data_IF_110940736059
#
_entry.id   IF_110940736059
#
_cell.length_a   1.000
_cell.length_b   1.000
_cell.length_c   1.000
_cell.angle_alpha   90.00
_cell.angle_beta   90.00
_cell.angle_gamma   90.00
#
_symmetry.space_group_name_H-M   'P 1'
#
loop_
_entity.id
_entity.type
_entity.pdbx_description
1 polymer ?
#
# COMPACT_ATOMS: atom_id res chain seq x y z
N UNK A 1 50.91 -26.35 -28.33
CA UNK A 1 52.08 -27.21 -29.00
C UNK A 1 50.37 -28.60 -28.34
N UNK A 2 50.20 -29.09 -29.64
CA UNK A 2 49.57 -30.23 -29.26
C UNK A 2 49.71 -31.19 -28.62
N UNK A 3 50.99 -31.43 -28.09
CA UNK A 3 51.07 -32.54 -27.07
C UNK A 3 52.11 -32.36 -26.04
N UNK A 4 51.86 -32.76 -24.76
CA UNK A 4 52.33 -32.88 -23.33
C UNK A 4 54.28 -32.81 -22.98
N UNK A 5 54.72 -32.30 -22.31
CA UNK A 5 56.07 -32.22 -22.13
C UNK A 5 56.61 -34.17 -22.07
N UNK A 6 55.21 -35.01 -21.58
CA UNK A 6 55.49 -36.28 -21.99
C UNK A 6 55.08 -37.19 -23.05
N UNK A 7 55.28 -35.74 -24.27
CA UNK A 7 54.36 -36.42 -25.62
C UNK A 7 53.58 -37.58 -25.66
N UNK A 8 52.24 -36.66 -24.61
CA UNK A 8 50.75 -37.39 -24.79
C UNK A 8 50.14 -36.29 -25.37
N UNK A 9 48.82 -36.70 -26.34
CA UNK A 9 48.10 -35.94 -26.71
C UNK A 9 47.61 -35.36 -25.33
N UNK A 10 47.20 -33.51 -25.69
CA UNK A 10 47.03 -32.70 -24.73
C UNK A 10 45.60 -32.98 -24.45
N UNK A 11 45.22 -33.13 -22.98
CA UNK A 11 43.47 -33.37 -23.21
C UNK A 11 42.75 -32.56 -22.11
N UNK A 12 42.24 -31.90 -21.85
CA UNK A 12 41.32 -31.17 -20.60
C UNK A 12 41.22 -32.16 -19.78
N UNK A 13 42.10 -32.02 -18.46
CA UNK A 13 41.83 -32.77 -17.27
C UNK A 13 43.51 -33.27 -17.02
N UNK A 14 44.01 -32.96 -17.86
CA UNK A 14 45.66 -33.07 -17.81
C UNK A 14 46.76 -32.65 -16.60
N UNK A 15 45.76 -31.56 -16.51
CA UNK A 15 46.60 -30.39 -15.49
C UNK A 15 47.53 -29.56 -16.74
N UNK A 16 47.31 -29.73 -18.12
CA UNK A 16 48.13 -28.40 -18.36
C UNK A 16 47.18 -27.97 -19.69
N UNK A 17 47.11 -26.41 -19.13
CA UNK A 17 46.28 -25.67 -20.41
C UNK A 17 46.77 -25.58 -21.44
N UNK A 18 46.19 -26.31 -22.75
CA UNK A 18 46.47 -26.23 -23.94
C UNK A 18 46.18 -24.68 -24.49
N UNK A 19 47.12 -23.66 -24.44
CA UNK A 19 46.71 -22.88 -25.40
C UNK A 19 46.04 -22.33 -26.51
N UNK A 20 44.37 -21.66 -26.36
CA UNK A 20 44.06 -21.17 -27.53
C UNK A 20 43.13 -22.45 -27.91
N UNK A 21 42.98 -23.53 -26.81
CA UNK A 21 42.01 -24.91 -27.28
C UNK A 21 41.40 -24.41 -25.69
N UNK A 22 42.02 -24.71 -24.89
CA UNK A 22 40.91 -24.71 -23.21
C UNK A 22 41.53 -23.34 -22.49
N UNK A 23 40.47 -22.78 -21.43
CA UNK A 23 40.97 -21.48 -20.52
C UNK A 23 41.44 -21.71 -19.51
N UNK A 24 41.04 -23.06 -18.87
CA UNK A 24 41.81 -23.26 -17.96
C UNK A 24 41.82 -25.07 -17.94
N UNK A 25 42.86 -25.36 -16.85
CA UNK A 25 42.93 -26.65 -17.11
C UNK A 25 43.78 -27.27 -15.52
N UNK A 26 43.00 -27.66 -14.41
CA UNK A 26 42.91 -28.08 -13.24
C UNK A 26 43.45 -29.61 -12.66
N UNK A 27 43.18 -30.20 -13.39
CA UNK A 27 43.63 -31.57 -13.83
C UNK A 27 42.70 -31.88 -12.39
N UNK A 28 41.42 -31.79 -12.46
CA UNK A 28 40.40 -32.53 -12.03
C UNK A 28 39.11 -32.71 -12.78
N UNK A 29 37.73 -33.06 -12.24
CA UNK A 29 36.91 -33.02 -12.85
C UNK A 29 35.61 -32.08 -12.17
N UNK A 30 36.05 -31.55 -11.14
CA UNK A 30 34.88 -30.68 -10.53
C UNK A 30 34.79 -29.63 -10.63
N UNK A 31 33.50 -29.71 -10.79
CA UNK A 31 32.93 -27.97 -11.47
C UNK A 31 32.55 -27.13 -10.18
N UNK A 32 33.08 -27.60 -9.02
CA UNK A 32 32.76 -26.44 -8.37
C UNK A 32 34.10 -25.80 -7.90
N UNK A 33 34.82 -25.70 -8.76
CA UNK A 33 36.01 -25.01 -8.58
C UNK A 33 36.46 -24.10 -9.50
N UNK A 34 37.41 -23.29 -9.95
CA UNK A 34 37.73 -22.46 -11.04
C UNK A 34 37.79 -23.01 -12.50
N UNK A 35 37.94 -24.44 -12.72
CA UNK A 35 37.82 -24.69 -13.63
C UNK A 35 36.91 -25.87 -13.95
N UNK A 36 36.15 -25.73 -14.81
CA UNK A 36 35.08 -27.09 -15.57
C UNK A 36 36.05 -27.98 -15.92
N UNK A 37 34.82 -29.17 -15.82
CA UNK A 37 35.44 -30.76 -16.09
C UNK A 37 35.46 -30.71 -17.92
N UNK A 38 35.00 -29.21 -18.30
CA UNK A 38 35.00 -28.94 -20.58
C UNK A 38 35.94 -27.97 -20.28
N UNK A 39 36.99 -27.76 -19.32
CA UNK A 39 38.15 -26.89 -19.79
C UNK A 39 37.97 -25.26 -19.83
N UNK A 40 36.69 -25.14 -19.47
CA UNK A 40 36.21 -23.68 -19.33
C UNK A 40 36.14 -23.14 -17.64
N UNK A 41 36.72 -21.64 -17.93
CA UNK A 41 36.51 -20.89 -16.72
C UNK A 41 35.33 -21.10 -15.90
N UNK A 42 34.70 -21.39 -14.58
CA UNK A 42 33.46 -21.03 -14.18
C UNK A 42 33.49 -19.74 -14.58
N UNK A 43 31.68 -19.89 -14.58
CA UNK A 43 31.60 -18.17 -14.60
C UNK A 43 29.93 -18.65 -14.04
N UNK A 44 29.37 -17.20 -13.26
CA UNK A 44 28.20 -17.44 -13.23
C UNK A 44 27.09 -17.24 -14.24
N UNK A 45 26.21 -18.14 -14.02
CA UNK A 45 25.29 -18.90 -15.23
C UNK A 45 25.56 -19.91 -16.28
N UNK A 46 26.90 -20.61 -15.60
CA UNK A 46 27.53 -21.79 -16.84
C UNK A 46 26.23 -23.43 -16.03
N UNK A 47 25.83 -22.92 -15.03
CA UNK A 47 24.91 -24.15 -14.48
C UNK A 47 25.60 -24.64 -13.95
N UNK A 48 26.73 -23.97 -12.93
CA UNK A 48 27.53 -25.27 -11.83
C UNK A 48 27.89 -24.09 -10.31
N UNK A 49 27.59 -24.04 -9.12
CA UNK A 49 28.12 -22.97 -8.32
C UNK A 49 29.67 -23.45 -7.67
N UNK A 50 30.55 -22.31 -8.02
CA UNK A 50 31.90 -22.14 -7.63
C UNK A 50 31.73 -21.99 -5.97
N UNK A 51 32.46 -22.76 -5.45
CA UNK A 51 32.63 -23.26 -3.94
C UNK A 51 33.27 -21.79 -3.67
N UNK A 52 32.17 -21.19 -2.17
CA UNK A 52 32.66 -20.17 -1.80
C UNK A 52 33.26 -18.68 -2.73
N UNK A 53 32.55 -18.40 -3.96
CA UNK A 53 32.58 -17.28 -4.84
C UNK A 53 31.05 -17.20 -5.06
N UNK A 54 30.13 -18.17 -5.49
CA UNK A 54 28.86 -18.29 -5.87
C UNK A 54 28.16 -18.54 -4.77
N UNK A 55 26.95 -18.15 -4.49
CA UNK A 55 25.59 -18.41 -3.09
C UNK A 55 24.79 -19.33 -4.16
N UNK A 56 24.71 -19.20 -5.70
CA UNK A 56 23.45 -19.71 -6.78
C UNK A 56 24.33 -19.88 -7.95
N UNK A 57 23.98 -20.91 -8.97
CA UNK A 57 23.80 -20.33 -10.34
C UNK A 57 22.22 -21.26 -10.65
N UNK A 58 21.90 -20.72 -11.86
CA UNK A 58 20.30 -20.97 -12.40
C UNK A 58 20.75 -21.26 -13.81
N UNK A 59 22.09 -21.19 -14.07
CA UNK A 59 22.38 -21.36 -15.48
C UNK A 59 22.15 -20.23 -16.63
N UNK A 60 21.68 -18.75 -16.01
CA UNK A 60 21.08 -18.12 -16.87
C UNK A 60 22.04 -16.69 -16.71
N UNK A 61 21.54 -15.64 -17.04
CA UNK A 61 22.12 -14.46 -16.64
C UNK A 61 20.63 -13.75 -16.18
N UNK A 62 19.67 -14.07 -15.80
CA UNK A 62 18.55 -13.12 -15.67
C UNK A 62 18.18 -12.93 -13.86
N UNK A 63 18.46 -11.41 -14.22
CA UNK A 63 18.09 -11.17 -12.60
C UNK A 63 17.09 -11.07 -11.79
N UNK A 64 16.12 -12.06 -12.37
CA UNK A 64 14.54 -11.48 -11.47
C UNK A 64 13.91 -12.92 -11.42
N UNK A 65 14.88 -13.65 -10.86
CA UNK A 65 14.59 -15.06 -10.47
C UNK A 65 15.39 -15.49 -9.20
N UNK A 66 15.69 -16.66 -8.69
CA UNK A 66 16.22 -17.08 -7.26
C UNK A 66 18.01 -16.65 -7.83
N UNK A 67 18.75 -16.07 -8.56
CA UNK A 67 20.01 -15.95 -8.47
C UNK A 67 20.30 -14.79 -9.37
N UNK A 68 20.47 -13.42 -8.71
CA UNK A 68 20.87 -12.29 -9.21
C UNK A 68 22.23 -11.95 -9.39
N UNK A 69 22.69 -11.00 -10.09
CA UNK A 69 23.81 -10.24 -10.38
C UNK A 69 25.01 -10.94 -10.57
N UNK A 70 25.82 -11.17 -9.61
CA UNK A 70 27.25 -12.21 -10.12
C UNK A 70 26.85 -13.30 -8.94
N UNK A 71 25.83 -14.17 -9.03
CA UNK A 71 25.40 -15.40 -8.86
C UNK A 71 25.27 -15.34 -7.16
N UNK A 72 24.57 -13.79 -6.95
CA UNK A 72 24.17 -13.85 -4.98
C UNK A 72 22.87 -14.26 -5.43
N UNK A 73 22.52 -14.57 -4.18
CA UNK A 73 20.80 -15.51 -3.90
C UNK A 73 19.78 -13.92 -3.54
N UNK A 74 19.19 -13.96 -4.31
CA UNK A 74 17.87 -13.12 -4.36
C UNK A 74 17.03 -12.67 -3.44
N UNK A 75 17.36 -11.20 -2.96
CA UNK A 75 16.67 -11.15 -1.46
C UNK A 75 16.29 -9.70 -1.76
N UNK A 76 15.19 -9.30 -0.67
CA UNK A 76 14.50 -8.37 -0.70
C UNK A 76 16.06 -6.89 0.01
N UNK A 77 15.94 -5.78 -0.87
CA UNK A 77 16.53 -4.71 -0.77
C UNK A 77 17.69 -5.20 -1.83
N UNK A 78 18.25 -6.00 -2.74
CA UNK A 78 19.31 -6.26 -3.49
C UNK A 78 18.96 -5.21 -4.23
N UNK A 79 18.14 -4.79 -4.75
CA UNK A 79 17.97 -3.97 -6.07
C UNK A 79 17.05 -4.45 -7.44
N UNK A 80 16.68 -6.11 -7.45
CA UNK A 80 16.33 -6.83 -8.24
C UNK A 80 15.24 -7.20 -7.77
N UNK A 81 13.78 -7.21 -8.72
CA UNK A 81 12.22 -7.56 -8.67
C UNK A 81 12.10 -8.97 -8.78
N UNK A 82 12.29 -10.20 -7.76
CA UNK A 82 12.36 -12.03 -8.05
C UNK A 82 10.38 -11.84 -7.88
N UNK A 83 10.42 -12.36 -9.95
CA UNK A 83 9.11 -12.43 -10.23
C UNK A 83 8.63 -13.64 -9.32
N UNK A 84 7.29 -13.25 -9.25
CA UNK A 84 6.49 -13.98 -8.19
C UNK A 84 6.53 -14.38 -6.66
N UNK A 85 7.85 -13.68 -6.69
CA UNK A 85 8.16 -13.53 -4.58
C UNK A 85 8.41 -12.14 -4.02
N UNK A 86 8.29 -11.28 -5.16
CA UNK A 86 8.32 -10.18 -4.30
C UNK A 86 7.91 -9.21 -5.45
N UNK A 87 7.07 -8.40 -4.56
CA UNK A 87 6.00 -7.22 -5.73
C UNK A 87 6.62 -5.83 -5.74
N UNK A 88 8.00 -5.80 -5.21
CA UNK A 88 8.66 -4.58 -5.38
C UNK A 88 10.08 -4.88 -4.63
N UNK A 89 10.94 -3.95 -5.37
CA UNK A 89 12.44 -4.05 -4.39
C UNK A 89 12.88 -2.79 -5.32
N UNK A 90 13.31 -2.06 -4.23
CA UNK A 90 14.29 -0.59 -3.91
C UNK A 90 15.76 -0.29 -3.91
N UNK A 91 16.01 -1.16 -3.62
CA UNK A 91 17.53 -1.52 -3.73
C UNK A 91 17.96 -0.66 -2.64
N UNK A 92 17.11 -1.11 -1.13
CA UNK A 92 17.77 -0.11 0.39
C UNK A 92 16.61 -1.09 1.17
N UNK A 93 17.07 -0.56 2.42
CA UNK A 93 16.68 -1.04 3.52
C UNK A 93 15.96 -0.17 4.63
N UNK A 94 14.63 0.65 3.86
CA UNK A 94 14.19 1.80 4.54
C UNK A 94 12.72 1.32 4.26
N UNK A 95 11.94 0.39 5.64
CA UNK A 95 10.64 0.22 5.11
C UNK A 95 9.76 1.25 5.07
N UNK A 96 9.72 2.56 4.53
CA UNK A 96 8.56 3.43 4.12
C UNK A 96 8.65 3.97 3.06
N UNK A 97 9.28 3.95 1.88
CA UNK A 97 9.60 4.85 0.65
C UNK A 97 8.86 3.72 -0.48
N UNK A 98 9.59 3.77 -1.78
CA UNK A 98 9.24 3.04 -2.44
C UNK A 98 8.84 1.30 -2.35
N UNK A 99 9.47 0.99 -2.00
CA UNK A 99 9.22 -0.82 -1.40
C UNK A 99 9.35 -0.61 0.44
N UNK A 100 8.44 -1.79 0.65
CA UNK A 100 8.94 -2.17 2.10
C UNK A 100 10.23 -3.42 2.39
N UNK A 101 10.75 -3.33 3.48
CA UNK A 101 11.50 -4.12 3.50
C UNK A 101 11.24 -5.77 3.95
N UNK A 102 9.56 -5.75 3.55
CA UNK A 102 9.27 -7.16 3.00
C UNK A 102 8.64 -7.36 1.65
N UNK A 103 9.46 -6.69 0.84
CA UNK A 103 9.04 -6.63 -0.34
C UNK A 103 7.59 -6.33 -0.97
N UNK A 104 7.04 -5.83 0.08
CA UNK A 104 5.43 -5.50 -0.78
C UNK A 104 5.40 -4.08 -0.98
N UNK A 105 4.56 -3.74 -1.64
CA UNK A 105 4.25 -2.51 -2.23
C UNK A 105 3.90 -1.50 -0.66
N UNK A 106 3.98 -0.37 -0.52
CA UNK A 106 3.39 0.82 0.52
C UNK A 106 2.30 0.67 0.04
N UNK A 107 1.16 -0.11 1.15
CA UNK A 107 -0.06 0.65 0.75
C UNK A 107 -0.28 2.04 0.70
N UNK A 108 -0.84 2.52 -0.65
CA UNK A 108 -1.24 3.38 -1.33
C UNK A 108 -2.25 4.00 -0.06
N UNK A 109 -1.91 5.44 0.71
CA UNK A 109 -2.65 6.07 1.64
C UNK A 109 -2.87 7.31 0.70
N UNK A 110 -4.54 7.90 0.85
CA UNK A 110 -5.57 8.69 0.57
C UNK A 110 -4.30 10.37 1.05
N UNK A 111 -4.31 10.87 -0.27
CA UNK A 111 -3.73 12.30 0.16
C UNK A 111 -4.87 13.17 0.02
N UNK A 112 -4.86 14.70 0.32
CA UNK A 112 -5.80 15.37 0.52
C UNK A 112 -6.20 15.76 -1.39
N UNK A 113 -4.85 15.68 -2.08
CA UNK A 113 -4.71 15.87 -3.88
C UNK A 113 -5.80 14.76 -4.37
N UNK A 114 -5.82 13.74 -3.53
CA UNK A 114 -6.97 12.42 -4.26
C UNK A 114 -8.11 12.84 -3.77
N UNK A 115 -8.88 13.18 -2.20
CA UNK A 115 -9.91 13.01 -1.60
C UNK A 115 -10.81 14.20 -2.13
N UNK A 116 -9.86 15.48 -1.58
CA UNK A 116 -10.42 16.98 -1.46
C UNK A 116 -11.45 17.04 -2.82
N UNK A 117 -12.26 17.78 -2.49
CA UNK A 117 -13.55 18.06 -3.60
C UNK A 117 -14.46 18.96 -3.31
N UNK A 118 -14.48 19.99 -4.21
CA UNK A 118 -16.16 20.63 -4.04
C UNK A 118 -16.93 20.01 -4.84
N UNK A 119 -17.98 20.15 -4.73
CA UNK A 119 -19.60 19.53 -5.26
C UNK A 119 -20.68 20.35 -4.98
N UNK A 120 -22.15 19.97 -5.71
CA UNK A 120 -23.42 20.45 -5.42
C UNK A 120 -23.73 19.14 -4.67
N UNK A 121 -24.00 19.19 -3.35
CA UNK A 121 -24.60 18.45 -2.76
C UNK A 121 -26.17 18.93 -2.21
N UNK A 122 -27.13 18.01 -2.30
CA UNK A 122 -28.49 18.05 -2.00
C UNK A 122 -28.98 19.84 -2.59
N UNK A 123 -28.00 20.70 -3.46
CA UNK A 123 -28.90 21.83 -4.30
C UNK A 123 -27.92 22.88 -3.62
N UNK A 124 -26.49 22.69 -2.47
CA UNK A 124 -25.80 23.29 -2.04
C UNK A 124 -24.20 22.50 -2.35
N UNK A 125 -23.80 24.11 -2.19
CA UNK A 125 -22.14 24.02 -2.70
C UNK A 125 -21.38 23.62 -1.30
N UNK A 126 -21.18 22.00 -1.04
CA UNK A 126 -20.24 21.95 -0.34
C UNK A 126 -18.88 21.47 -0.70
N UNK A 127 -17.60 21.46 0.45
CA UNK A 127 -16.35 21.09 0.34
C UNK A 127 -16.09 20.41 1.50
N UNK A 128 -15.35 19.04 1.05
CA UNK A 128 -14.62 18.20 2.07
C UNK A 128 -14.04 17.22 1.17
N UNK A 129 -14.44 15.88 1.59
CA UNK A 129 -13.18 14.46 0.59
C UNK A 129 -14.78 13.60 0.19
N UNK A 130 -14.11 12.89 -0.74
CA UNK A 130 -15.07 12.49 -1.56
C UNK A 130 -14.74 10.55 -1.64
N UNK A 131 -15.48 9.76 -0.75
CA UNK A 131 -14.82 8.72 0.13
C UNK A 131 -15.55 7.27 -0.98
N UNK A 132 -15.87 7.21 -2.19
CA UNK A 132 -16.50 6.65 -3.06
C UNK A 132 -15.27 5.55 -3.38
N UNK A 133 -14.40 5.82 -3.37
CA UNK A 133 -13.02 4.75 -4.22
C UNK A 133 -12.55 4.58 -2.95
N UNK A 134 -13.17 4.52 -1.95
CA UNK A 134 -11.69 4.17 -0.89
C UNK A 134 -13.10 3.05 -0.01
N UNK A 135 -14.22 3.53 0.30
CA UNK A 135 -14.84 2.95 0.96
C UNK A 135 -15.86 2.03 0.28
N UNK A 136 -15.56 1.16 -0.99
CA UNK A 136 -16.68 0.58 -1.88
C UNK A 136 -18.04 1.33 -2.45
N UNK A 137 -17.82 2.48 -2.32
CA UNK A 137 -19.05 3.81 -2.90
C UNK A 137 -20.44 3.50 -1.41
N UNK A 138 -19.89 2.91 -0.26
CA UNK A 138 -20.76 2.89 1.25
C UNK A 138 -21.06 4.14 2.01
N UNK A 139 -19.87 5.16 1.89
CA UNK A 139 -19.66 6.21 2.75
C UNK A 139 -19.40 6.90 1.40
N UNK A 140 -20.23 7.95 0.68
CA UNK A 140 -19.57 8.69 -0.15
C UNK A 140 -19.07 9.97 -0.27
N UNK A 141 -19.24 10.45 1.19
CA UNK A 141 -18.88 12.09 1.48
C UNK A 141 -18.50 11.92 3.08
N UNK A 142 -17.43 13.06 3.80
CA UNK A 142 -17.24 14.00 4.30
C UNK A 142 -16.92 15.54 4.23
N UNK A 143 -17.91 15.99 4.77
CA UNK A 143 -17.46 17.47 4.87
C UNK A 143 -18.15 18.38 4.89
N UNK A 144 -17.89 19.99 4.70
CA UNK A 144 -18.97 20.96 5.38
C UNK A 144 -19.96 21.49 3.83
N UNK A 145 -20.98 21.29 4.28
CA UNK A 145 -22.48 21.78 3.90
C UNK A 145 -23.15 22.48 4.45
N UNK A 146 -23.52 23.94 3.65
CA UNK A 146 -24.77 24.69 4.79
C UNK A 146 -25.78 24.11 5.28
N UNK A 147 -25.84 24.22 6.47
CA UNK A 147 -27.15 23.43 7.56
C UNK A 147 -25.66 22.11 8.23
N UNK A 148 -24.53 23.13 8.20
CA UNK A 148 -23.50 22.19 9.18
C UNK A 148 -22.56 23.34 9.59
N UNK A 149 -21.40 23.53 8.82
CA UNK A 149 -20.40 24.20 8.26
C UNK A 149 -20.63 24.90 6.97
N UNK A 150 -19.89 26.23 7.09
CA UNK A 150 -19.56 27.04 5.38
C UNK A 150 -18.66 25.79 4.80
N UNK A 151 -18.59 26.07 3.71
CA UNK A 151 -17.54 25.42 2.42
C UNK A 151 -16.77 25.84 2.75
N UNK A 152 -15.88 27.06 2.99
CA UNK A 152 -14.97 27.64 3.48
C UNK A 152 -14.40 27.47 4.71
N UNK A 153 -14.80 26.60 5.50
CA UNK A 153 -14.51 26.42 6.90
C UNK A 153 -13.74 25.36 6.38
N UNK A 154 -14.06 24.52 5.67
CA UNK A 154 -13.51 22.66 5.55
C UNK A 154 -11.38 23.07 5.37
N UNK A 155 -11.38 22.04 6.01
CA UNK A 155 -9.29 22.05 5.62
C UNK A 155 -9.48 20.51 5.58
N UNK A 156 -8.69 20.52 4.62
CA UNK A 156 -7.48 18.85 4.73
C UNK A 156 -6.33 19.44 4.24
N UNK A 157 -4.88 18.66 5.37
CA UNK A 157 -3.68 19.04 5.54
C UNK A 157 -3.31 17.60 5.51
N UNK A 158 -2.02 17.20 4.65
CA UNK A 158 -1.57 16.72 4.77
C UNK A 158 0.05 16.26 5.03
N UNK A 159 0.42 15.67 5.69
CA UNK A 159 2.27 15.99 5.92
C UNK A 159 2.75 14.69 5.40
N UNK A 160 3.38 15.00 4.24
CA UNK A 160 3.98 13.86 3.64
C UNK A 160 5.13 12.92 4.33
N UNK A 161 5.79 13.84 4.61
CA UNK A 161 6.99 12.96 5.71
C UNK A 161 6.54 12.23 6.96
N UNK A 162 5.66 12.74 7.72
CA UNK A 162 5.12 12.15 8.77
C UNK A 162 4.19 11.24 8.56
N UNK A 163 3.47 11.22 7.35
CA UNK A 163 2.53 10.34 6.65
C UNK A 163 1.14 10.51 7.69
N UNK A 164 1.03 11.66 7.79
CA UNK A 164 -0.40 12.69 8.79
C UNK A 164 -1.52 12.85 7.89
N UNK A 165 -2.79 12.60 7.46
CA UNK A 165 -3.73 13.46 6.81
C UNK A 165 -4.45 13.27 7.90
N UNK A 166 -4.87 15.28 8.04
CA UNK A 166 -5.56 15.64 9.28
C UNK A 166 -6.95 16.56 8.07
N UNK A 167 -7.97 16.39 8.16
CA UNK A 167 -9.67 17.13 8.07
C UNK A 167 -10.56 16.79 8.67
N UNK A 168 -11.08 18.36 8.62
CA UNK A 168 -12.32 18.98 9.01
C UNK A 168 -12.61 20.28 9.17
N UNK A 169 -13.45 20.87 10.44
CA UNK A 169 -13.72 22.09 9.89
C UNK A 169 -13.15 23.33 11.42
N UNK A 170 -13.12 24.48 10.60
CA UNK A 170 -12.75 25.32 11.49
C UNK A 170 -13.73 25.90 12.49
N UNK A 171 -15.09 25.89 12.14
CA UNK A 171 -16.30 26.59 12.09
C UNK A 171 -16.35 25.47 13.90
N UNK A 172 -17.48 26.11 14.69
CA UNK A 172 -17.84 25.68 15.19
C UNK A 172 -18.90 24.80 15.64
N UNK A 173 -19.13 23.75 14.75
CA UNK A 173 -20.40 23.01 14.32
C UNK A 173 -19.81 22.09 13.08
N UNK A 174 -20.96 21.36 12.95
CA UNK A 174 -20.77 20.20 12.71
C UNK A 174 -20.03 19.42 10.97
N UNK A 175 -19.20 18.55 10.94
CA UNK A 175 -19.28 18.27 9.51
C UNK A 175 -20.36 17.43 9.74
N UNK A 176 -20.88 16.90 7.87
CA UNK A 176 -22.22 16.08 7.33
C UNK A 176 -21.17 15.02 6.68
N UNK A 177 -22.01 14.43 6.00
CA UNK A 177 -22.02 13.11 5.65
C UNK A 177 -22.67 12.44 5.02
N UNK A 178 -22.38 11.59 3.51
CA UNK A 178 -23.54 10.88 3.03
C UNK A 178 -23.63 9.44 2.73
N UNK A 179 -24.67 8.49 3.18
CA UNK A 179 -24.06 7.25 2.94
C UNK A 179 -24.92 6.55 2.25
N UNK A 180 -24.70 5.51 1.35
CA UNK A 180 -25.37 4.95 0.32
C UNK A 180 -25.35 3.47 0.45
N UNK A 181 -25.76 2.72 1.62
CA UNK A 181 -25.45 1.58 2.20
C UNK A 181 -25.06 0.27 1.58
N UNK A 182 -26.48 0.48 0.14
CA UNK A 182 -26.87 -0.94 -0.85
C UNK A 182 -26.83 0.17 -2.06
N UNK A 183 -25.98 0.91 -2.37
CA UNK A 183 -25.58 2.06 -3.53
C UNK A 183 -27.00 1.83 -4.33
N UNK A 184 -28.19 2.41 -3.31
CA UNK A 184 -29.74 2.38 -3.93
C UNK A 184 -30.07 3.38 -4.65
N UNK A 185 -29.03 4.69 -4.98
CA UNK A 185 -29.35 5.55 -5.99
C UNK A 185 -27.89 6.17 -6.38
N UNK A 186 -26.63 5.34 -6.86
CA UNK A 186 -25.75 5.25 -7.72
C UNK A 186 -24.84 6.33 -7.00
N UNK A 187 -23.84 6.69 -6.99
CA UNK A 187 -23.04 7.84 -7.18
C UNK A 187 -23.40 8.88 -7.51
N UNK A 188 -24.73 9.46 -7.67
CA UNK A 188 -25.32 10.67 -7.98
C UNK A 188 -26.11 11.25 -6.56
N UNK A 189 -25.09 12.19 -6.23
CA UNK A 189 -25.68 13.19 -5.28
C UNK A 189 -26.98 14.02 -5.08
N UNK A 190 -28.38 13.62 -4.59
CA UNK A 190 -29.29 14.85 -4.95
C UNK A 190 -29.04 16.09 -4.91
N UNK A 191 -29.91 16.53 -5.85
CA UNK A 191 -30.17 18.03 -6.04
C UNK A 191 -30.79 18.71 -4.84
N UNK A 192 -32.03 18.08 -3.74
CA UNK A 192 -32.53 18.36 -2.65
C UNK A 192 -32.06 18.46 -1.99
N UNK A 193 -32.37 19.36 -0.63
CA UNK A 193 -32.61 19.14 0.32
C UNK A 193 -33.95 18.45 1.54
N UNK A 194 -33.68 17.60 2.15
CA UNK A 194 -35.19 17.05 2.75
C UNK A 194 -35.03 16.69 4.24
N UNK A 195 -34.08 17.89 5.25
CA UNK A 195 -33.84 17.11 6.56
C UNK A 195 -32.52 16.32 6.80
N UNK A 196 -32.74 16.03 7.81
CA UNK A 196 -31.43 14.75 8.74
C UNK A 196 -31.97 13.29 7.43
N UNK A 197 -30.86 13.03 7.21
CA UNK A 197 -30.38 11.66 7.16
C UNK A 197 -31.55 10.32 7.29
N UNK A 198 -32.63 10.40 6.48
CA UNK A 198 -34.04 9.59 6.25
C UNK A 198 -33.65 8.33 5.66
N UNK A 199 -32.62 7.94 4.85
CA UNK A 199 -32.45 7.21 3.83
C UNK A 199 -30.92 7.14 3.20
N UNK A 200 -30.45 6.63 2.46
CA UNK A 200 -29.46 6.69 1.44
C UNK A 200 -29.57 8.04 0.72
N UNK A 201 -28.48 8.43 0.37
CA UNK A 201 -28.05 9.99 0.59
C UNK A 201 -28.10 10.82 0.92
N UNK A 202 -28.88 10.74 2.24
CA UNK A 202 -29.54 11.68 3.38
C UNK A 202 -28.26 12.60 3.91
N UNK A 203 -28.37 13.73 4.26
CA UNK A 203 -27.66 14.92 4.97
C UNK A 203 -27.49 13.99 6.42
N UNK A 204 -26.38 13.31 6.49
CA UNK A 204 -26.56 12.74 7.80
C UNK A 204 -25.16 13.67 8.62
N UNK A 205 -24.71 13.52 9.59
CA UNK A 205 -24.13 14.06 10.66
C UNK A 205 -22.37 12.96 10.14
N UNK A 206 -21.91 13.91 10.56
CA UNK A 206 -20.56 12.99 10.19
C UNK A 206 -20.33 12.08 11.15
N UNK A 207 -19.57 10.71 11.03
CA UNK A 207 -19.14 9.85 12.35
C UNK A 207 -18.77 10.31 13.24
N UNK A 208 -18.96 9.39 14.75
CA UNK A 208 -18.76 9.90 16.09
C UNK A 208 -17.52 8.81 16.75
N UNK A 209 -16.80 9.23 17.63
CA UNK A 209 -15.86 7.87 17.77
C UNK A 209 -16.14 6.63 18.16
N UNK A 210 -17.46 6.60 18.21
CA UNK A 210 -18.38 5.56 18.71
C UNK A 210 -18.44 4.27 17.44
N UNK A 211 -18.39 3.03 17.36
CA UNK A 211 -18.43 2.03 16.06
C UNK A 211 -19.74 1.62 16.97
N UNK A 212 -21.14 2.01 17.35
CA UNK A 212 -22.07 1.58 17.32
C UNK A 212 -21.57 -0.04 18.10
N UNK A 213 -20.74 -0.05 18.98
CA UNK A 213 -20.41 -1.79 19.18
C UNK A 213 -19.81 -2.56 18.23
N UNK A 214 -19.52 -2.49 16.74
CA UNK A 214 -18.80 -3.20 16.10
C UNK A 214 -17.65 -3.32 16.77
N UNK A 215 -16.32 -4.37 16.81
CA UNK A 215 -14.77 -4.23 17.16
C UNK A 215 -14.33 -4.59 15.87
N UNK A 216 -13.67 -3.63 15.51
CA UNK A 216 -12.63 -3.67 14.18
C UNK A 216 -11.08 -4.47 14.44
N UNK A 217 -10.47 -5.11 13.93
CA UNK A 217 -9.41 -5.62 14.18
C UNK A 217 -8.10 -4.50 14.24
N UNK A 218 -8.29 -3.80 16.01
CA UNK A 218 -6.99 -3.12 15.89
C UNK A 218 -7.27 -1.44 16.45
N UNK A 219 -8.77 -2.11 16.71
CA UNK A 219 -9.48 -0.66 17.07
C UNK A 219 -10.69 -0.48 17.16
N UNK A 220 -11.86 -0.01 17.72
CA UNK A 220 -12.89 -0.03 17.91
C UNK A 220 -14.05 1.19 17.59
N UNK A 221 -13.00 1.60 17.08
CA UNK A 221 -14.03 3.09 16.50
C UNK A 221 -14.38 3.93 14.87
N UNK A 222 -15.55 4.40 14.76
CA UNK A 222 -15.31 4.39 13.55
C UNK A 222 -14.25 5.29 12.71
N UNK A 223 -13.41 5.91 13.58
CA UNK A 223 -12.60 6.60 12.63
C UNK A 223 -11.31 6.28 12.54
N UNK A 224 -11.17 4.60 13.33
CA UNK A 224 -10.42 3.91 12.72
C UNK A 224 -10.71 3.24 11.63
N UNK A 225 -12.01 2.80 11.12
CA UNK A 225 -12.36 2.60 10.14
C UNK A 225 -12.09 3.25 9.00
N UNK A 226 -12.83 4.45 9.11
CA UNK A 226 -12.26 5.63 7.65
C UNK A 226 -10.94 5.77 7.52
N UNK A 227 -10.21 5.84 8.78
CA UNK A 227 -8.54 6.07 7.87
C UNK A 227 -7.85 4.71 8.06
N UNK A 228 -8.41 3.29 7.80
CA UNK A 228 -8.06 2.08 7.60
C UNK A 228 -8.72 2.50 6.25
N UNK A 229 -10.13 2.29 5.90
CA UNK A 229 -10.87 2.66 4.60
C UNK A 229 -9.54 3.45 3.56
N UNK A 230 -9.01 4.71 4.09
CA UNK A 230 -7.95 5.43 3.57
C UNK A 230 -6.50 5.28 3.15
N UNK A 231 -6.02 3.86 3.51
CA UNK A 231 -4.92 3.04 3.62
C UNK A 231 -4.46 3.27 5.00
N UNK A 232 -4.72 4.04 6.40
CA UNK A 232 -3.77 4.18 7.19
C UNK A 232 -4.02 3.42 7.99
N UNK A 233 -2.77 3.27 9.44
CA UNK A 233 -2.71 2.11 10.24
C UNK A 233 -3.71 2.92 11.47
N UNK A 234 -3.69 3.95 11.92
CA UNK A 234 -4.80 4.57 12.54
C UNK A 234 -5.22 5.83 12.70
N UNK A 235 -6.61 5.63 13.41
CA UNK A 235 -7.51 6.73 13.20
C UNK A 235 -7.63 7.92 14.54
N UNK A 236 -7.51 9.40 14.96
CA UNK A 236 -7.51 9.68 16.17
C UNK A 236 -8.76 10.61 16.05
N UNK A 237 -9.97 10.73 16.90
CA UNK A 237 -10.90 11.74 16.70
C UNK A 237 -10.27 12.75 17.41
N UNK A 238 -10.18 13.91 16.88
CA UNK A 238 -9.47 14.89 17.54
C UNK A 238 -10.59 16.12 18.41
N UNK A 239 -11.92 16.05 17.76
CA UNK A 239 -12.81 17.15 18.46
C UNK A 239 -14.15 16.91 17.76
N UNK A 240 -15.31 16.68 18.46
CA UNK A 240 -16.51 17.00 18.82
C UNK A 240 -17.33 18.12 18.60
N UNK A 241 -18.91 18.14 18.38
CA UNK A 241 -20.17 19.08 18.55
C UNK A 241 -21.07 18.91 19.20
N UNK A 242 -21.73 19.34 19.91
CA UNK A 242 -22.97 18.60 20.59
C UNK A 242 -23.93 19.23 20.42
N UNK A 243 -23.95 20.13 19.28
CA UNK A 243 -25.24 20.72 18.32
C UNK A 243 -26.30 20.59 17.51
N UNK A 244 -26.78 19.91 17.43
CA UNK A 244 -27.80 18.76 16.27
C UNK A 244 -28.02 17.10 16.80
N UNK A 245 -29.04 16.88 16.41
CA UNK A 245 -29.48 15.41 16.73
C UNK A 245 -29.76 14.50 15.18
N UNK A 246 -29.09 14.86 13.86
CA UNK A 246 -28.95 14.17 12.63
C UNK A 246 -28.84 12.93 12.96
N UNK A 247 -29.11 11.88 12.35
CA UNK A 247 -28.30 10.34 11.99
C UNK A 247 -26.80 10.43 11.41
N UNK A 248 -25.92 9.30 11.75
CA UNK A 248 -24.82 9.51 11.69
C UNK A 248 -24.36 7.91 11.03
N UNK A 249 -23.75 7.86 10.39
CA UNK A 249 -22.86 7.00 9.54
C UNK A 249 -21.93 6.21 10.93
N UNK A 250 -22.05 4.91 10.76
CA UNK A 250 -21.21 3.66 11.37
C UNK A 250 -20.75 2.69 10.31
N UNK A 251 -20.02 2.09 10.89
CA UNK A 251 -19.41 0.95 9.96
C UNK A 251 -20.02 -0.45 10.53
N UNK A 252 -20.37 -1.70 9.66
CA UNK A 252 -20.86 -2.70 10.09
C UNK A 252 -19.84 -3.83 9.75
N UNK A 253 -18.67 -3.79 9.83
CA UNK A 253 -17.91 -4.69 9.05
C UNK A 253 -16.71 -4.35 10.11
N UNK A 254 -15.65 -5.21 9.84
CA UNK A 254 -14.21 -5.41 10.65
C UNK A 254 -13.30 -4.79 10.07
N UNK A 255 -13.50 -4.57 8.48
CA UNK A 255 -12.57 -4.40 7.55
C UNK A 255 -13.10 -2.45 7.36
N UNK A 256 -13.88 -2.24 7.56
CA UNK A 256 -13.65 -0.74 7.29
C UNK A 256 -15.11 -0.41 6.20
N UNK A 257 -15.24 -1.56 5.44
CA UNK A 257 -15.83 -1.22 3.98
C UNK A 257 -17.30 -1.12 3.88
N UNK A 258 -17.90 -1.54 4.95
CA UNK A 258 -19.24 -1.39 4.86
C UNK A 258 -20.20 -0.27 5.88
N UNK A 259 -20.41 0.94 5.22
CA UNK A 259 -20.92 1.82 6.14
C UNK A 259 -22.43 2.14 5.72
N UNK A 260 -23.00 2.19 6.83
CA UNK A 260 -24.58 2.60 7.15
C UNK A 260 -25.12 3.54 8.20
N UNK A 261 -26.09 4.20 8.01
CA UNK A 261 -26.50 4.47 9.29
C UNK A 261 -28.03 3.80 9.53
N UNK A 262 -28.55 4.04 11.17
CA UNK A 262 -29.83 3.36 11.68
C UNK A 262 -30.54 4.54 11.53
N UNK A 263 -30.32 5.60 11.01
CA UNK A 263 -31.41 6.65 10.91
C UNK A 263 -31.58 7.26 12.08
N UNK A 264 -31.54 6.43 12.63
CA UNK A 264 -31.82 7.63 14.39
C UNK A 264 -30.86 8.62 14.68
N UNK A 265 -31.13 9.56 15.56
CA UNK A 265 -31.03 10.78 15.72
C UNK A 265 -29.92 10.44 16.88
N UNK A 266 -28.78 10.38 16.57
CA UNK A 266 -27.62 10.10 17.40
C UNK A 266 -27.28 11.95 18.23
N UNK A 267 -26.34 11.58 19.57
CA UNK A 267 -25.56 12.84 20.09
C UNK A 267 -24.27 12.67 20.19
N UNK A 268 -23.78 13.78 19.71
CA UNK A 268 -22.40 14.21 18.76
C UNK A 268 -21.97 14.04 17.71
N UNK A 269 -21.12 14.30 16.98
CA UNK A 269 -20.63 14.26 15.65
C UNK A 269 -19.09 14.43 15.41
N UNK A 270 -18.63 13.84 14.64
CA UNK A 270 -17.22 14.35 14.51
C UNK A 270 -17.01 16.01 13.45
N UNK A 271 -15.97 16.60 14.12
CA UNK A 271 -15.44 18.17 13.70
C UNK A 271 -14.19 17.71 12.79
N UNK A 272 -13.04 17.15 13.51
CA UNK A 272 -11.87 16.71 12.98
C UNK A 272 -11.80 15.45 12.96
N UNK A 273 -10.65 15.36 12.24
CA UNK A 273 -10.35 13.85 12.17
C UNK A 273 -8.48 13.18 11.61
N UNK A 274 -7.76 12.56 12.42
CA UNK A 274 -6.42 12.45 11.95
C UNK A 274 -6.24 10.62 11.44
N UNK A 275 -5.79 10.63 10.66
CA UNK A 275 -5.02 9.02 10.13
C UNK A 275 -3.55 9.40 10.32
N UNK A 276 -2.93 8.51 10.73
CA UNK A 276 -1.84 7.73 10.42
C UNK A 276 -1.21 6.76 10.68
N UNK A 277 0.03 6.82 9.82
CA UNK A 277 0.86 5.25 9.89
C UNK A 277 1.25 4.64 10.55
N UNK A 278 1.40 5.24 11.36
CA UNK A 278 2.06 4.40 13.01
C UNK A 278 0.70 4.22 13.88
N UNK A 279 0.90 3.38 14.76
CA UNK A 279 -0.19 3.24 16.13
C UNK A 279 0.55 3.64 17.19
#
# INVERSE_FOLDING_TARGET
DACTNACTDAVCGDGIVWEGMESCDDGNADNTDECLDTCEAASCGDGFVQAGVEECDDANDVDTDECVGNCLLAICGDGFVQEGVEECDDGNDVDDDECSNACTLPVAHALCADIQTTMNMWGMTASGIDLRTWTGSTLHYIGCVPDGCQPNTFYCNDDVNMEILEFGTNSNSAMRAAVDPDDANGDTMPNSYNGCCKGALGLCNSPDANNNGVVINGGGTNVEALCHALGYQSGEFLSSVNNNSCPEPHVLDAEGQQWTSDYVNSSGWGKAYRCTTFK
#
